data_IF_606321617492
#
_entry.id   IF_606321617492
#
_cell.length_a   1.000
_cell.length_b   1.000
_cell.length_c   1.000
_cell.angle_alpha   90.00
_cell.angle_beta   90.00
_cell.angle_gamma   90.00
#
_symmetry.space_group_name_H-M   'P 1'
#
loop_
_entity.id
_entity.type
_entity.pdbx_description
1 polymer ?
#
# COMPACT_ATOMS: atom_id res chain seq x y z
N UNK A 1 -1.36 -36.87 -77.67
CA UNK A 1 -2.33 -36.44 -76.65
C UNK A 1 -1.75 -36.73 -75.54
N UNK A 2 -2.01 -35.71 -74.46
CA UNK A 2 -1.17 -35.86 -72.87
C UNK A 2 -1.89 -34.44 -72.79
N UNK A 3 -3.02 -34.23 -71.71
CA UNK A 3 -3.40 -33.34 -71.09
C UNK A 3 -2.49 -33.27 -69.70
N UNK A 4 -2.06 -32.28 -69.56
CA UNK A 4 -1.95 -32.27 -68.02
C UNK A 4 -2.09 -30.78 -67.40
N UNK A 5 -3.03 -31.68 -66.55
CA UNK A 5 -3.60 -30.76 -65.27
C UNK A 5 -2.74 -29.88 -64.16
N UNK A 6 -2.39 -28.41 -64.14
CA UNK A 6 -1.99 -28.02 -63.13
C UNK A 6 -2.65 -27.13 -62.52
N UNK A 7 -2.92 -28.24 -61.26
CA UNK A 7 -3.22 -27.48 -60.11
C UNK A 7 -3.00 -26.26 -59.63
N UNK A 8 -3.74 -25.33 -59.18
CA UNK A 8 -3.51 -23.92 -58.13
C UNK A 8 -3.02 -24.35 -57.28
N UNK A 9 -2.01 -23.51 -56.10
CA UNK A 9 -1.49 -23.59 -54.95
C UNK A 9 -2.45 -22.99 -54.00
N UNK A 10 -2.86 -23.53 -52.99
CA UNK A 10 -3.67 -23.01 -52.06
C UNK A 10 -2.44 -21.54 -50.87
N UNK A 11 -3.52 -20.21 -51.16
CA UNK A 11 -3.28 -19.21 -50.24
C UNK A 11 -3.41 -19.53 -49.00
N UNK A 12 -2.44 -19.07 -47.78
CA UNK A 12 -2.67 -19.41 -46.48
C UNK A 12 -3.82 -17.67 -46.13
N UNK A 13 -4.81 -18.34 -45.32
CA UNK A 13 -5.61 -17.22 -44.72
C UNK A 13 -5.00 -15.80 -44.07
N UNK A 14 -5.09 -14.55 -44.68
CA UNK A 14 -5.02 -13.68 -43.54
C UNK A 14 -5.26 -13.46 -42.32
N UNK A 15 -4.92 -13.28 -41.45
CA UNK A 15 -5.20 -12.74 -39.81
C UNK A 15 -6.23 -11.52 -39.66
N UNK A 16 -7.70 -11.80 -39.94
CA UNK A 16 -8.61 -10.88 -39.13
C UNK A 16 -8.65 -10.55 -38.48
N UNK A 17 -8.45 -9.32 -37.80
CA UNK A 17 -8.53 -8.90 -36.28
C UNK A 17 -7.51 -8.36 -36.10
N UNK A 18 -7.77 -6.85 -36.48
CA UNK A 18 -7.22 -5.57 -35.90
C UNK A 18 -7.59 -5.37 -33.66
N UNK A 19 -7.70 -5.72 -32.94
CA UNK A 19 -7.80 -6.10 -31.85
C UNK A 19 -7.21 -4.44 -31.55
N UNK A 20 -8.07 -3.12 -31.64
CA UNK A 20 -8.22 -2.27 -30.85
C UNK A 20 -8.21 -2.38 -29.56
N UNK A 21 -7.00 -2.57 -29.23
CA UNK A 21 -6.75 -2.40 -27.42
C UNK A 21 -6.92 -0.48 -27.51
N UNK A 22 -7.97 -0.29 -26.93
CA UNK A 22 -8.37 1.55 -27.02
C UNK A 22 -7.88 1.40 -24.96
N UNK A 23 -6.34 1.75 -24.87
CA UNK A 23 -5.97 2.01 -23.83
C UNK A 23 -6.18 3.73 -23.16
N UNK A 24 -7.13 2.88 -22.21
CA UNK A 24 -7.85 4.38 -21.68
C UNK A 24 -6.91 4.76 -20.49
N UNK A 25 -5.92 6.00 -21.25
CA UNK A 25 -5.06 6.39 -20.24
C UNK A 25 -5.80 7.25 -19.29
N UNK A 26 -6.04 6.86 -18.18
CA UNK A 26 -6.01 7.11 -16.69
C UNK A 26 -5.42 8.18 -16.84
N UNK A 27 -6.11 9.81 -17.08
CA UNK A 27 -5.57 10.87 -17.06
C UNK A 27 -5.03 11.37 -15.24
N UNK A 28 -4.03 11.64 -14.42
CA UNK A 28 -3.31 11.73 -14.02
C UNK A 28 -3.79 13.52 -14.00
N UNK A 29 -4.63 13.83 -13.37
CA UNK A 29 -5.54 15.19 -13.61
C UNK A 29 -4.63 16.20 -12.46
N UNK A 30 -3.93 17.22 -12.40
CA UNK A 30 -3.42 18.61 -11.13
C UNK A 30 -5.24 18.37 -10.35
N UNK A 31 -4.48 18.60 -9.05
CA UNK A 31 -5.18 18.57 -7.86
C UNK A 31 -6.50 20.09 -8.50
N UNK A 32 -7.59 19.54 -8.80
CA UNK A 32 -9.02 20.08 -8.31
C UNK A 32 -8.94 21.06 -7.21
N UNK A 33 -9.60 22.48 -7.39
CA UNK A 33 -9.40 23.55 -6.83
C UNK A 33 -10.61 22.60 -6.18
N UNK A 34 -10.71 22.59 -4.68
CA UNK A 34 -11.58 22.33 -3.28
C UNK A 34 -11.27 21.78 -2.36
N UNK A 35 -9.99 20.33 -2.75
CA UNK A 35 -9.90 19.30 -1.67
C UNK A 35 -8.29 19.48 -1.74
N UNK A 36 -7.93 19.73 -0.44
CA UNK A 36 -6.39 20.36 0.00
C UNK A 36 -5.49 18.54 -0.57
N UNK A 37 -4.69 19.02 -1.26
CA UNK A 37 -3.93 17.66 -1.44
C UNK A 37 -2.93 17.03 -0.61
N UNK A 38 -3.35 15.61 -0.50
CA UNK A 38 -2.80 14.99 0.51
C UNK A 38 -1.25 15.07 -0.05
N UNK A 39 -0.82 15.46 1.33
CA UNK A 39 1.01 15.79 1.27
C UNK A 39 1.96 15.14 2.45
N UNK A 40 2.85 15.11 2.06
CA UNK A 40 4.11 14.53 3.57
C UNK A 40 3.83 16.09 4.38
N UNK A 41 3.35 15.35 5.72
CA UNK A 41 3.43 16.48 6.66
C UNK A 41 4.60 16.54 7.82
N UNK A 42 5.55 15.83 7.84
CA UNK A 42 6.70 16.07 8.48
C UNK A 42 8.01 15.53 7.73
N UNK A 43 9.34 15.26 8.55
CA UNK A 43 10.56 14.98 7.99
C UNK A 43 11.14 15.37 6.49
N UNK A 44 11.89 14.86 5.77
CA UNK A 44 12.96 14.98 4.84
C UNK A 44 12.22 15.50 3.59
N UNK A 45 11.08 14.73 3.57
CA UNK A 45 10.01 15.01 2.15
C UNK A 45 8.86 15.67 2.51
N UNK A 46 8.70 16.84 3.79
CA UNK A 46 7.88 17.17 4.13
C UNK A 46 6.87 18.39 3.04
N UNK A 47 5.81 18.48 2.67
CA UNK A 47 5.11 19.25 2.14
C UNK A 47 5.23 18.86 0.85
N UNK A 48 5.70 17.68 0.44
CA UNK A 48 5.63 16.96 -0.78
C UNK A 48 4.60 16.66 -1.04
N UNK A 49 3.47 17.13 -2.34
CA UNK A 49 2.06 16.62 -2.60
C UNK A 49 2.47 14.78 -3.29
N UNK A 50 1.62 14.24 -3.00
CA UNK A 50 1.21 12.75 -2.85
C UNK A 50 -0.13 12.95 -4.28
N UNK A 51 0.54 12.45 -5.37
CA UNK A 51 -0.45 12.20 -7.07
C UNK A 51 -1.62 11.37 -6.23
N UNK A 52 -2.80 11.32 -5.77
CA UNK A 52 -3.88 10.49 -5.80
C UNK A 52 -4.73 10.24 -6.93
N UNK A 53 -5.13 9.09 -7.42
CA UNK A 53 -5.84 8.86 -8.33
C UNK A 53 -7.58 9.30 -8.33
N UNK A 54 -7.77 10.20 -9.11
CA UNK A 54 -9.27 10.58 -8.78
C UNK A 54 -10.78 9.37 -9.05
N UNK A 55 -10.62 8.68 -8.49
CA UNK A 55 -11.84 7.71 -8.13
C UNK A 55 -12.92 8.64 -7.49
N UNK A 56 -14.19 8.55 -7.76
CA UNK A 56 -15.27 8.69 -6.98
C UNK A 56 -15.79 8.12 -6.19
N UNK A 57 -15.45 8.72 -4.84
CA UNK A 57 -16.35 7.57 -3.77
C UNK A 57 -14.92 7.49 -2.82
N UNK A 58 -13.76 7.86 -3.35
CA UNK A 58 -12.24 7.65 -2.63
C UNK A 58 -12.47 8.71 -1.15
N UNK A 59 -12.75 8.13 -0.23
CA UNK A 59 -12.59 9.27 1.24
C UNK A 59 -11.08 9.18 1.47
N UNK A 60 -10.64 9.76 1.27
CA UNK A 60 -8.79 9.50 1.97
C UNK A 60 -9.03 9.67 3.11
N UNK A 61 -8.27 9.04 3.75
CA UNK A 61 -7.63 9.03 5.30
C UNK A 61 -7.65 10.33 5.31
N UNK A 62 -8.34 11.00 6.50
CA UNK A 62 -8.07 12.60 6.35
C UNK A 62 -6.51 12.92 7.08
N UNK A 63 -6.00 13.66 6.84
CA UNK A 63 -4.49 14.19 6.92
C UNK A 63 -4.70 14.06 8.48
N UNK A 64 -5.62 14.21 10.00
CA UNK A 64 -5.28 14.14 10.75
C UNK A 64 -5.56 12.28 11.35
N UNK A 65 -5.88 11.54 10.94
CA UNK A 65 -5.28 10.15 10.91
C UNK A 65 -4.27 9.99 10.67
N UNK A 66 -3.79 10.23 9.67
CA UNK A 66 -2.14 10.09 9.29
C UNK A 66 -1.32 10.70 10.51
N UNK A 67 -1.66 11.78 10.63
CA UNK A 67 -0.80 12.56 11.93
C UNK A 67 -1.15 11.90 13.40
N UNK A 68 -2.16 11.54 13.95
CA UNK A 68 -2.57 10.68 14.86
C UNK A 68 -1.16 9.56 14.59
N UNK A 69 -1.28 8.94 14.28
CA UNK A 69 -0.60 7.79 13.52
C UNK A 69 0.65 7.87 14.31
N UNK A 70 1.50 8.84 13.54
CA UNK A 70 2.72 9.29 13.95
C UNK A 70 3.40 10.04 14.76
N UNK A 71 2.14 11.02 15.26
CA UNK A 71 2.30 11.21 17.16
C UNK A 71 2.77 10.34 17.64
N UNK A 72 1.78 9.19 17.88
CA UNK A 72 1.62 7.94 18.57
C UNK A 72 2.96 7.07 18.81
N UNK A 73 3.46 6.91 17.26
CA UNK A 73 4.96 6.18 16.87
C UNK A 73 5.88 6.99 17.20
N UNK A 74 5.85 8.33 17.39
CA UNK A 74 6.76 9.13 18.01
C UNK A 74 6.73 9.30 19.21
N UNK A 75 5.47 9.15 20.02
CA UNK A 75 5.92 8.80 21.52
C UNK A 75 6.38 7.46 21.54
N UNK A 76 6.05 6.10 21.29
CA UNK A 76 6.39 4.86 21.16
C UNK A 76 7.78 4.92 21.09
N UNK A 77 8.38 5.90 20.10
CA UNK A 77 9.86 5.35 19.83
C UNK A 77 10.54 6.88 20.15
N UNK A 78 10.50 7.35 20.80
CA UNK A 78 10.74 8.43 21.50
C UNK A 78 11.38 9.36 20.22
N UNK A 79 10.67 9.19 19.20
CA UNK A 79 11.26 10.05 17.93
C UNK A 79 12.25 9.16 17.12
N UNK A 80 12.71 8.37 17.08
CA UNK A 80 13.95 7.64 16.71
C UNK A 80 12.87 6.66 15.57
N UNK A 81 13.31 7.07 14.52
CA UNK A 81 12.51 6.26 13.21
C UNK A 81 13.90 5.66 12.28
N UNK A 82 15.12 6.04 12.80
CA UNK A 82 16.18 5.43 12.86
C UNK A 82 16.35 3.82 12.88
N UNK A 83 16.80 2.72 11.85
CA UNK A 83 16.53 1.29 12.06
C UNK A 83 15.23 0.93 11.99
N UNK A 84 13.93 1.50 11.81
CA UNK A 84 12.63 1.20 11.92
C UNK A 84 12.68 0.62 10.36
N UNK A 85 12.04 -0.95 10.44
CA UNK A 85 11.69 -1.23 8.86
C UNK A 85 10.12 -1.44 8.99
N UNK A 86 9.34 -0.85 8.23
CA UNK A 86 7.93 -0.60 7.80
C UNK A 86 7.68 -1.32 6.65
N UNK A 87 6.08 -2.18 6.86
CA UNK A 87 5.12 -2.45 5.51
C UNK A 87 4.48 -2.16 5.82
N UNK A 88 3.58 -1.73 4.47
CA UNK A 88 2.61 -1.18 3.85
C UNK A 88 1.79 -1.91 3.06
N UNK A 89 1.09 -2.86 3.82
CA UNK A 89 0.59 -3.85 3.24
C UNK A 89 -0.23 -3.48 1.78
N UNK A 90 -1.25 -2.37 2.11
CA UNK A 90 -2.08 -2.00 1.08
C UNK A 90 -1.98 -0.44 0.75
N UNK A 91 -0.47 0.01 -0.18
CA UNK A 91 -0.08 0.77 0.10
C UNK A 91 -0.89 1.96 -0.85
N UNK A 92 -1.28 2.09 -1.72
CA UNK A 92 -2.50 2.99 -2.30
C UNK A 92 -1.98 3.92 -2.82
N UNK A 93 -2.32 4.93 -2.06
CA UNK A 93 -1.12 6.09 -2.59
C UNK A 93 -0.01 6.63 -2.13
N UNK A 94 0.26 5.86 -1.38
CA UNK A 94 1.65 5.56 -0.53
C UNK A 94 1.72 6.76 0.79
N UNK A 95 0.47 7.12 1.11
CA UNK A 95 0.94 8.04 2.11
C UNK A 95 0.93 8.16 3.33
N UNK A 96 0.96 6.73 3.78
CA UNK A 96 1.45 6.35 5.32
C UNK A 96 2.96 5.58 4.85
N UNK A 97 3.59 5.19 4.23
CA UNK A 97 4.53 4.91 4.18
C UNK A 97 5.49 5.79 4.00
N UNK A 98 5.36 6.76 2.55
CA UNK A 98 6.03 7.81 2.90
C UNK A 98 6.09 8.92 3.43
N UNK A 99 5.67 8.55 4.36
CA UNK A 99 5.60 9.52 5.96
C UNK A 99 6.37 8.72 6.12
N UNK A 100 6.49 7.42 6.42
CA UNK A 100 7.71 6.82 7.65
C UNK A 100 9.32 7.03 6.88
N UNK A 101 9.33 7.23 5.48
CA UNK A 101 9.68 7.33 4.96
C UNK A 101 10.88 8.82 5.42
N UNK A 102 9.86 9.41 5.38
CA UNK A 102 10.31 10.99 5.12
C UNK A 102 10.52 11.02 6.75
N UNK A 103 9.83 10.72 7.57
CA UNK A 103 10.43 10.24 9.34
C UNK A 103 12.03 10.28 9.72
N UNK A 104 12.65 9.09 8.54
CA UNK A 104 13.92 8.20 8.78
C UNK A 104 13.43 7.02 8.64
N UNK A 105 12.83 6.12 8.13
CA UNK A 105 12.88 4.89 8.37
C UNK A 105 13.80 4.48 7.13
N UNK A 106 14.48 3.68 7.97
CA UNK A 106 15.83 2.95 7.33
C UNK A 106 15.27 1.79 5.43
N UNK A 107 13.74 1.53 6.72
CA UNK A 107 13.43 0.54 5.03
C UNK A 107 11.93 1.08 5.11
N UNK A 108 11.52 1.19 4.06
CA UNK A 108 9.79 1.22 4.31
C UNK A 108 9.86 0.36 2.81
N UNK A 109 8.46 -0.45 2.44
CA UNK A 109 8.01 -1.56 1.91
C UNK A 109 6.57 -1.63 1.64
N UNK A 110 6.78 -0.89 0.18
CA UNK A 110 4.99 -0.56 -0.45
C UNK A 110 4.70 -1.85 -0.92
N UNK A 111 3.70 -2.53 -0.33
CA UNK A 111 2.81 -3.29 -1.45
C UNK A 111 1.15 -2.64 -2.29
N UNK A 112 1.49 -3.03 -3.29
CA UNK A 112 0.32 -2.14 -4.03
C UNK A 112 0.12 -3.78 -5.47
N UNK A 113 -1.51 -3.43 -5.35
CA UNK A 113 -1.55 -4.65 -6.91
C UNK A 113 -2.19 -3.96 -8.03
N UNK A 114 -2.61 -2.69 -7.90
CA UNK A 114 -2.88 -1.55 -9.01
C UNK A 114 -1.99 -1.12 -9.69
N UNK A 115 -1.97 -1.40 -10.99
CA UNK A 115 -0.64 -1.07 -12.12
C UNK A 115 -0.41 0.70 -11.86
N UNK A 116 -1.51 1.06 -12.01
CA UNK A 116 -1.66 2.48 -12.04
C UNK A 116 -0.91 3.00 -10.64
N UNK A 117 -1.60 3.03 -9.36
CA UNK A 117 -0.75 2.81 -8.09
C UNK A 117 0.56 2.64 -7.86
N UNK A 118 1.07 1.80 -8.47
CA UNK A 118 2.21 1.84 -8.72
C UNK A 118 3.04 2.01 -8.97
N UNK A 119 2.80 2.36 -10.23
CA UNK A 119 3.36 3.33 -11.37
C UNK A 119 3.50 4.36 -10.74
N UNK A 120 2.63 5.08 -9.87
CA UNK A 120 3.01 6.58 -8.95
C UNK A 120 3.23 6.37 -8.05
N UNK A 121 3.43 5.34 -7.30
CA UNK A 121 4.15 4.87 -6.35
C UNK A 121 6.07 5.08 -6.59
N UNK A 122 6.17 4.58 -7.95
CA UNK A 122 7.69 4.62 -8.12
C UNK A 122 8.07 5.47 -8.79
N UNK A 123 7.25 6.58 -9.13
CA UNK A 123 7.27 7.77 -9.52
C UNK A 123 7.80 8.55 -8.40
N UNK A 124 6.81 8.54 -7.68
CA UNK A 124 6.97 9.51 -6.34
C UNK A 124 8.52 9.11 -5.70
N UNK A 125 8.80 8.06 -5.51
CA UNK A 125 10.22 7.55 -4.93
C UNK A 125 10.95 8.11 -5.49
N UNK A 126 10.96 7.77 -7.14
CA UNK A 126 12.16 8.35 -7.90
C UNK A 126 12.20 9.91 -7.50
N UNK A 127 10.93 10.52 -7.87
CA UNK A 127 11.12 11.75 -7.76
C UNK A 127 11.45 12.41 -6.20
N UNK A 128 11.69 11.50 -5.33
CA UNK A 128 12.10 12.07 -4.15
C UNK A 128 13.64 11.18 -3.61
N UNK A 129 14.07 10.71 -4.73
CA UNK A 129 15.22 10.33 -4.58
C UNK A 129 15.41 9.30 -3.34
N UNK A 130 13.82 8.52 -2.77
CA UNK A 130 13.56 7.76 -1.46
C UNK A 130 14.46 6.59 -1.55
N UNK A 131 15.70 6.29 -1.71
CA UNK A 131 16.37 5.06 -1.27
C UNK A 131 15.97 4.12 -0.17
N UNK A 132 15.15 4.71 0.76
CA UNK A 132 14.33 3.83 1.94
C UNK A 132 13.47 2.58 1.61
N UNK A 133 12.54 3.73 0.20
CA UNK A 133 11.23 3.16 -0.17
C UNK A 133 11.73 2.36 -1.07
N UNK A 134 11.13 0.72 -1.04
CA UNK A 134 11.20 -0.30 -1.79
C UNK A 134 9.05 -0.26 -2.63
N UNK A 135 9.27 -0.83 -3.48
CA UNK A 135 7.63 -0.56 -4.18
C UNK A 135 7.72 -1.95 -4.69
N UNK A 136 6.84 -3.14 -4.17
CA UNK A 136 6.39 -4.39 -4.73
C UNK A 136 4.86 -4.39 -5.55
N UNK A 137 4.67 -4.73 -6.24
CA UNK A 137 3.49 -5.03 -7.08
C UNK A 137 3.39 -6.51 -6.94
N UNK A 138 2.06 -6.40 -6.26
CA UNK A 138 1.58 -7.82 -5.87
C UNK A 138 0.32 -7.67 -4.91
N UNK A 139 -0.35 -8.59 -4.66
CA UNK A 139 -1.62 -8.87 -4.15
C UNK A 139 -1.25 -9.05 -2.45
N UNK A 140 -1.41 -8.17 -1.42
CA UNK A 140 -1.37 -8.10 -0.09
C UNK A 140 -1.13 -9.83 0.43
N UNK A 141 -1.82 -11.05 0.17
CA UNK A 141 -2.22 -12.02 1.24
C UNK A 141 -0.76 -12.85 0.35
N UNK A 142 -0.70 -13.12 -0.89
CA UNK A 142 0.44 -13.73 -1.95
C UNK A 142 1.85 -12.95 -1.20
N UNK A 143 2.34 -12.04 -1.06
CA UNK A 143 3.32 -10.94 -0.48
C UNK A 143 3.89 -11.88 0.98
N UNK A 144 2.72 -11.51 1.76
CA UNK A 144 2.43 -11.94 3.23
C UNK A 144 3.28 -13.37 3.70
N UNK A 145 2.42 -14.07 2.51
CA UNK A 145 2.70 -15.96 3.14
C UNK A 145 4.00 -15.91 2.42
N UNK A 146 4.69 -15.21 1.18
CA UNK A 146 6.27 -15.43 0.49
C UNK A 146 7.21 -14.82 1.90
N UNK A 147 6.31 -13.98 2.79
CA UNK A 147 7.59 -13.58 3.73
C UNK A 147 7.89 -14.18 4.87
N UNK A 148 9.03 -15.14 4.58
CA UNK A 148 9.43 -15.94 5.94
C UNK A 148 10.97 -15.14 5.92
N UNK A 149 11.05 -15.10 7.27
CA UNK A 149 12.04 -14.25 7.93
C UNK A 149 12.40 -12.59 8.16
N UNK A 150 11.44 -12.53 7.35
CA UNK A 150 11.22 -10.67 7.26
C UNK A 150 10.66 -10.34 9.50
N UNK A 151 11.23 -9.08 9.18
CA UNK A 151 11.04 -8.67 10.63
C UNK A 151 10.51 -7.40 10.95
N UNK A 152 9.22 -6.75 10.90
CA UNK A 152 8.84 -5.33 10.55
C UNK A 152 8.69 -4.74 11.82
N UNK A 153 8.80 -3.16 12.61
CA UNK A 153 8.46 -2.57 13.31
C UNK A 153 7.44 -2.05 13.20
N UNK A 154 6.67 -2.07 11.95
CA UNK A 154 5.62 -1.77 12.01
C UNK A 154 5.06 -2.20 10.44
N UNK A 155 3.94 -2.25 10.88
CA UNK A 155 2.77 -2.92 9.31
C UNK A 155 1.71 -2.17 9.50
N UNK A 156 1.67 -1.24 8.34
CA UNK A 156 0.54 -0.81 8.65
C UNK A 156 -0.52 -1.65 7.30
N UNK A 157 -1.55 -1.55 7.81
CA UNK A 157 -3.15 -2.44 7.52
C UNK A 157 -4.30 -0.93 7.15
N UNK A 158 -4.26 -0.75 6.24
CA UNK A 158 -5.39 -0.19 5.42
C UNK A 158 -6.00 -0.68 4.61
N UNK A 159 -6.79 -2.08 4.53
CA UNK A 159 -7.67 -2.73 3.69
C UNK A 159 -8.42 -2.29 2.86
N UNK A 160 -8.80 -2.46 2.05
CA UNK A 160 -10.51 -1.98 1.26
C UNK A 160 -11.56 -2.67 2.33
N UNK A 161 -12.33 -2.00 2.39
CA UNK A 161 -13.85 -2.14 3.09
C UNK A 161 -14.16 -3.13 2.40
N UNK A 162 -15.21 -3.60 3.52
CA UNK A 162 -16.13 -5.17 2.93
C UNK A 162 -15.82 -6.52 2.71
N UNK A 163 -14.30 -6.46 2.75
CA UNK A 163 -13.51 -7.80 2.55
C UNK A 163 -12.98 -8.95 3.25
N UNK A 164 -12.86 -8.63 4.64
CA UNK A 164 -12.58 -9.58 5.42
C UNK A 164 -10.76 -9.18 5.22
N UNK A 165 -10.72 -8.54 5.07
CA UNK A 165 -8.88 -8.51 4.98
C UNK A 165 -8.39 -8.66 6.29
N UNK A 166 -8.75 -8.46 7.41
CA UNK A 166 -7.98 -8.37 8.49
C UNK A 166 -8.12 -9.81 9.36
N UNK A 167 -9.44 -10.63 9.44
CA UNK A 167 -9.53 -12.44 9.83
C UNK A 167 -8.37 -13.03 9.15
N UNK A 168 -8.05 -12.65 8.10
CA UNK A 168 -7.24 -13.74 6.56
C UNK A 168 -5.70 -13.37 6.87
N UNK A 169 -5.06 -11.63 7.62
CA UNK A 169 -3.99 -11.37 7.91
C UNK A 169 -3.66 -11.46 9.22
N UNK A 170 -4.36 -11.80 10.29
CA UNK A 170 -3.89 -11.84 11.83
C UNK A 170 -3.33 -13.13 12.01
N UNK A 171 -3.25 -14.11 11.41
CA UNK A 171 -2.42 -15.56 11.68
C UNK A 171 -1.20 -15.11 11.11
N UNK A 172 -1.03 -14.19 10.11
CA UNK A 172 0.07 -14.57 8.96
C UNK A 172 0.98 -13.73 9.93
N UNK A 173 0.38 -12.42 10.38
CA UNK A 173 1.33 -11.31 11.11
C UNK A 173 2.14 -11.25 11.92
N UNK A 174 2.11 -12.60 12.80
CA UNK A 174 3.25 -12.63 13.71
C UNK A 174 4.59 -13.45 13.11
N UNK A 175 4.49 -14.13 12.18
CA UNK A 175 5.52 -14.35 11.07
C UNK A 175 6.64 -13.51 11.04
N UNK A 176 5.80 -12.22 10.72
CA UNK A 176 6.40 -11.00 10.09
C UNK A 176 6.81 -9.82 11.02
N UNK A 177 6.70 -10.05 12.60
CA UNK A 177 6.42 -8.74 13.33
C UNK A 177 8.04 -9.11 13.76
N UNK A 178 8.68 -7.80 13.80
CA UNK A 178 9.55 -7.66 15.29
C UNK A 178 9.26 -8.07 16.53
N UNK A 179 10.06 -8.71 17.46
CA UNK A 179 9.62 -8.58 18.48
C UNK A 179 9.00 -7.69 19.30
N UNK A 180 9.05 -6.26 18.98
CA UNK A 180 8.01 -5.10 19.42
C UNK A 180 7.66 -4.54 18.20
N UNK A 181 7.59 -5.35 17.65
CA UNK A 181 6.78 -5.15 16.25
C UNK A 181 5.03 -4.22 16.46
N UNK A 182 5.08 -3.38 15.79
CA UNK A 182 3.70 -2.35 16.33
C UNK A 182 3.09 -3.04 14.75
N UNK A 183 1.35 -3.23 14.74
CA UNK A 183 0.26 -3.48 13.86
C UNK A 183 -0.34 -2.14 13.93
N UNK A 184 -0.70 -1.09 12.91
CA UNK A 184 -1.62 -0.38 12.51
C UNK A 184 -2.68 -0.71 11.54
N UNK A 185 -3.74 -0.47 12.26
CA UNK A 185 -5.17 -1.15 11.16
C UNK A 185 -6.09 0.05 11.40
N UNK A 186 -6.65 0.12 9.93
CA UNK A 186 -8.23 0.67 9.75
C UNK A 186 -9.05 -0.17 9.62
N UNK A 187 -10.13 0.39 9.76
CA UNK A 187 -11.68 -0.23 10.22
C UNK A 187 -12.89 0.62 9.11
N UNK A 188 -13.74 0.02 8.81
CA UNK A 188 -15.29 0.36 9.16
C UNK A 188 -15.92 0.33 10.31
N UNK A 189 -15.05 -0.71 11.34
CA UNK A 189 -15.55 -1.48 12.34
C UNK A 189 -14.68 -1.47 14.31
N UNK A 190 -15.58 -1.52 14.66
CA UNK A 190 -14.35 -1.40 16.05
C UNK A 190 -13.76 -2.42 16.05
N UNK A 191 -12.12 -2.52 16.22
CA UNK A 191 -11.22 -3.24 16.01
C UNK A 191 -11.55 -4.10 17.16
N UNK A 192 -11.42 -5.25 16.73
CA UNK A 192 -11.91 -7.02 17.17
C UNK A 192 -10.34 -8.00 16.82
N UNK A 193 -9.15 -7.37 17.52
CA UNK A 193 -8.33 -8.06 16.85
C UNK A 193 -8.23 -9.61 17.88
N UNK A 194 -7.33 -10.45 17.50
CA UNK A 194 -7.17 -11.82 18.76
C UNK A 194 -6.82 -11.22 19.71
N UNK A 195 -6.86 -12.11 21.06
CA UNK A 195 -6.74 -12.40 22.12
C UNK A 195 -4.92 -11.78 22.10
N UNK A 196 -4.12 -12.53 21.09
CA UNK A 196 -2.58 -12.74 21.09
C UNK A 196 -2.29 -10.81 20.40
N UNK A 197 -2.95 -9.89 20.44
CA UNK A 197 -2.61 -8.93 19.73
C UNK A 197 -3.29 -7.85 20.78
N UNK A 198 -2.58 -6.98 21.15
CA UNK A 198 -2.87 -5.71 23.04
C UNK A 198 -2.56 -4.80 22.03
N UNK A 199 -4.65 -3.83 22.11
CA UNK A 199 -4.92 -2.33 22.12
C UNK A 199 -3.92 -1.39 22.66
N UNK A 200 -2.60 -1.00 22.00
CA UNK A 200 -2.02 0.41 22.69
C UNK A 200 -3.05 1.15 22.86
N UNK A 201 -3.40 1.41 21.54
CA UNK A 201 -4.24 3.22 21.44
C UNK A 201 -5.38 3.19 20.37
N UNK A 202 -6.63 3.09 20.27
CA UNK A 202 -7.65 3.25 19.18
C UNK A 202 -7.84 4.55 19.48
N UNK A 203 -8.53 5.04 17.92
CA UNK A 203 -9.60 6.25 17.77
C UNK A 203 -10.06 6.19 16.70
N UNK A 204 -11.73 7.28 16.34
CA UNK A 204 -12.23 7.00 15.77
C UNK A 204 -12.18 8.51 14.58
N UNK A 205 -12.33 8.30 13.76
CA UNK A 205 -12.40 9.57 13.08
C UNK A 205 -13.64 9.25 11.50
N UNK A 206 -15.08 9.94 12.05
CA UNK A 206 -16.14 9.76 11.32
C UNK A 206 -16.59 8.41 11.22
N UNK A 207 -16.51 7.12 10.62
CA UNK A 207 -16.95 6.02 10.02
C UNK A 207 -15.31 4.94 10.16
N UNK A 208 -14.19 5.64 10.17
CA UNK A 208 -12.81 5.08 10.32
C UNK A 208 -12.77 4.86 11.49
N UNK A 209 -12.88 3.76 11.87
CA UNK A 209 -11.92 3.32 13.42
C UNK A 209 -10.42 2.78 13.04
N UNK A 210 -9.71 3.01 13.69
CA UNK A 210 -8.15 3.07 13.69
C UNK A 210 -7.57 2.90 14.98
N UNK A 211 -6.19 1.48 15.03
CA UNK A 211 -5.55 1.57 16.11
C UNK A 211 -4.37 1.35 15.92
N UNK A 212 -3.79 1.69 17.00
CA UNK A 212 -2.03 0.64 17.26
C UNK A 212 -2.00 -0.17 18.21
N UNK A 213 -1.43 -1.53 17.74
CA UNK A 213 -2.03 -3.05 18.13
C UNK A 213 -0.68 -3.44 19.08
N UNK A 214 -0.05 -4.41 19.87
CA UNK A 214 1.38 -4.93 19.62
C UNK A 214 1.60 -6.54 19.78
N UNK A 215 2.29 -7.42 19.17
CA UNK A 215 1.97 -8.59 19.34
C UNK A 215 2.42 -8.71 20.81
N UNK A 216 1.40 -9.24 21.94
CA UNK A 216 1.34 -9.66 23.17
C UNK A 216 2.07 -10.83 23.43
N UNK A 217 2.52 -12.22 22.58
CA UNK A 217 3.01 -13.32 23.13
C UNK A 217 4.36 -13.44 23.24
N UNK A 218 5.19 -12.60 23.25
CA UNK A 218 6.35 -12.49 23.07
C UNK A 218 6.68 -12.00 24.79
N UNK A 219 5.75 -11.51 25.37
CA UNK A 219 5.92 -11.44 26.92
C UNK A 219 5.78 -12.82 27.90
N UNK A 220 6.65 -13.59 27.86
CA UNK A 220 6.74 -15.06 28.45
C UNK A 220 8.75 -15.25 28.63
#
# INVERSE_FOLDING_TARGET
>A
MGESIFRSPCRPPRPSGRLLFEQEVVRLKKPTPGGKPIRIVAGQYRRTPISVPDVPGLRPTPDRVRETLYNWLTHLWDGEFAGKRVLDLFAGSGALGFEAASRGATQVLLVEHDRTAVAALRALRDKLNAAAVRVHAGEAMQVVQRMDASRFDLILLDPPFGQDWLPRLWPLLPGILAEQGLVYVESEAALAPPDDFEVLRQDRAGAVHYGLLQFAAMRK
#
